data_IF_252117617074
#
_entry.id   IF_252117617074
#
_cell.length_a   1.000
_cell.length_b   1.000
_cell.length_c   1.000
_cell.angle_alpha   90.00
_cell.angle_beta   90.00
_cell.angle_gamma   90.00
#
_symmetry.space_group_name_H-M   'P 1'
#
loop_
_entity.id
_entity.type
_entity.pdbx_description
1 polymer ?
#
# COMPACT_ATOMS: atom_id res chain seq x y z
N UNK A 1 -37.05 -21.46 4.54
CA UNK A 1 -36.75 -20.17 5.07
C UNK A 1 -35.64 -20.74 6.30
N UNK A 2 -34.32 -20.55 5.91
CA UNK A 2 -33.36 -20.56 6.80
C UNK A 2 -32.56 -19.45 7.12
N UNK A 3 -32.81 -18.71 8.30
CA UNK A 3 -32.48 -17.45 8.23
C UNK A 3 -30.78 -17.54 8.68
N UNK A 4 -30.05 -17.21 7.46
CA UNK A 4 -28.59 -16.31 7.89
C UNK A 4 -28.47 -15.48 8.71
N UNK A 5 -28.10 -15.56 9.46
CA UNK A 5 -27.23 -14.74 10.66
C UNK A 5 -26.14 -13.83 10.27
N UNK A 6 -26.61 -12.42 9.57
CA UNK A 6 -25.36 -12.01 9.35
C UNK A 6 -24.64 -11.07 10.44
N UNK A 7 -23.71 -11.67 11.13
CA UNK A 7 -22.90 -10.95 12.34
C UNK A 7 -21.78 -11.79 12.28
N UNK A 8 -20.59 -11.32 12.01
CA UNK A 8 -19.60 -12.02 12.40
C UNK A 8 -18.74 -10.88 12.92
N UNK A 9 -19.34 -9.95 14.43
CA UNK A 9 -18.32 -9.36 14.96
C UNK A 9 -18.64 -9.90 16.30
N UNK A 10 -17.24 -10.74 16.17
CA UNK A 10 -16.34 -11.18 17.65
C UNK A 10 -15.77 -12.07 17.18
N UNK A 11 -14.85 -11.52 17.42
CA UNK A 11 -12.94 -12.23 17.50
C UNK A 11 -12.86 -13.44 17.67
N UNK A 12 -12.97 -14.38 16.81
CA UNK A 12 -12.95 -16.14 17.02
C UNK A 12 -11.49 -16.26 17.15
N UNK A 13 -11.21 -16.59 18.67
CA UNK A 13 -10.17 -17.16 19.11
C UNK A 13 -10.12 -18.51 19.36
N UNK A 14 -10.73 -19.46 19.28
CA UNK A 14 -11.15 -20.56 19.46
C UNK A 14 -12.16 -21.19 19.28
N UNK A 15 -13.75 -20.90 19.25
CA UNK A 15 -14.44 -21.02 19.27
C UNK A 15 -15.68 -21.43 17.91
N UNK A 16 -15.36 -20.68 17.32
CA UNK A 16 -16.03 -20.83 16.42
C UNK A 16 -16.07 -22.25 15.55
N UNK A 17 -15.45 -23.42 15.90
CA UNK A 17 -16.15 -24.36 14.70
C UNK A 17 -15.17 -24.44 13.57
N UNK A 18 -13.99 -23.28 13.25
CA UNK A 18 -13.04 -23.33 12.26
C UNK A 18 -11.97 -23.97 12.81
N UNK A 19 -11.59 -25.33 12.77
CA UNK A 19 -10.22 -25.95 12.72
C UNK A 19 -9.24 -24.92 12.52
N UNK A 20 -7.93 -25.52 12.75
CA UNK A 20 -6.39 -24.73 12.52
C UNK A 20 -6.87 -23.69 11.28
N UNK A 21 -6.70 -22.39 11.42
CA UNK A 21 -6.28 -21.43 10.23
C UNK A 21 -5.62 -21.54 9.57
N UNK A 22 -5.09 -22.20 8.33
CA UNK A 22 -4.41 -22.69 7.62
C UNK A 22 -3.29 -21.66 7.77
N UNK A 23 -1.91 -22.10 7.85
CA UNK A 23 -0.93 -20.76 8.10
C UNK A 23 -1.10 -19.78 6.95
N UNK A 24 -0.33 -18.49 7.26
CA UNK A 24 -0.98 -17.66 6.40
C UNK A 24 0.70 -17.45 5.50
N UNK A 25 0.39 -17.50 3.97
CA UNK A 25 1.72 -17.59 3.07
C UNK A 25 2.24 -16.45 2.87
N UNK A 26 3.34 -16.24 3.85
CA UNK A 26 3.89 -14.78 3.52
C UNK A 26 4.44 -14.80 1.88
N UNK A 27 4.33 -13.78 1.08
CA UNK A 27 5.29 -13.60 0.06
C UNK A 27 6.33 -12.75 -0.19
N UNK A 28 7.27 -12.98 -1.02
CA UNK A 28 8.32 -12.17 -1.31
C UNK A 28 8.10 -11.48 -2.14
N UNK A 29 8.02 -10.22 -2.02
CA UNK A 29 7.59 -9.07 -3.57
C UNK A 29 9.07 -9.51 -4.26
N UNK A 30 8.43 -9.20 -5.86
CA UNK A 30 9.56 -9.36 -6.68
C UNK A 30 9.62 -8.19 -7.85
N UNK A 31 8.35 -7.86 -7.65
CA UNK A 31 8.14 -6.21 -8.58
C UNK A 31 7.56 -5.57 -7.77
N UNK A 32 7.27 -3.97 -7.71
CA UNK A 32 6.39 -3.42 -7.46
C UNK A 32 6.13 -2.60 -8.77
N UNK A 33 4.63 -1.92 -8.67
CA UNK A 33 4.23 -1.19 -9.64
C UNK A 33 3.65 0.45 -8.76
N UNK A 34 4.02 1.91 -9.31
CA UNK A 34 3.22 2.57 -8.99
C UNK A 34 2.22 3.20 -9.99
N UNK A 35 0.87 3.32 -9.70
CA UNK A 35 0.07 3.98 -10.43
C UNK A 35 -0.12 5.57 -9.70
N UNK A 36 0.11 6.60 -10.42
CA UNK A 36 -0.66 7.55 -9.94
C UNK A 36 -2.27 7.89 -10.61
N UNK A 37 -3.20 8.20 -9.82
CA UNK A 37 -4.47 7.94 -10.08
C UNK A 37 -5.28 9.67 -9.56
N UNK A 38 -6.02 9.94 -10.50
CA UNK A 38 -7.23 10.94 -9.61
C UNK A 38 -8.30 10.11 -10.32
N UNK A 39 -9.38 11.04 -9.31
CA UNK A 39 -10.78 10.08 -9.13
C UNK A 39 -10.93 8.99 -9.49
N UNK A 40 -9.57 7.80 -8.85
CA UNK A 40 -9.89 6.31 -9.28
C UNK A 40 -9.46 6.19 -10.94
N UNK A 41 -9.30 7.00 -11.63
CA UNK A 41 -8.60 7.04 -12.95
C UNK A 41 -7.36 6.98 -13.46
N UNK A 42 -6.27 6.62 -13.92
CA UNK A 42 -5.11 7.04 -13.96
C UNK A 42 -4.94 8.20 -14.58
N UNK A 43 -3.90 9.25 -13.62
CA UNK A 43 -4.10 10.72 -13.93
C UNK A 43 -3.15 10.91 -15.14
N UNK A 44 -3.65 11.80 -15.97
CA UNK A 44 -3.20 12.29 -17.30
C UNK A 44 -2.17 13.24 -16.65
N UNK A 45 -0.75 12.92 -17.24
CA UNK A 45 0.30 13.91 -16.69
C UNK A 45 -0.22 15.28 -17.05
N UNK A 46 -0.50 15.78 -18.11
CA UNK A 46 -0.66 16.96 -18.82
C UNK A 46 -2.15 17.94 -18.20
N UNK A 47 -2.87 16.82 -17.11
CA UNK A 47 -4.25 17.48 -16.56
C UNK A 47 -3.69 18.08 -15.09
N UNK A 48 -4.17 19.07 -14.62
CA UNK A 48 -4.76 19.38 -13.54
C UNK A 48 -5.13 18.69 -12.48
N UNK A 49 -4.77 18.59 -11.61
CA UNK A 49 -5.62 17.89 -10.35
C UNK A 49 -5.91 18.44 -9.35
N UNK A 50 -6.88 18.56 -8.09
CA UNK A 50 -6.77 18.97 -7.03
C UNK A 50 -6.38 17.85 -5.82
N UNK A 51 -5.66 18.60 -5.32
CA UNK A 51 -4.78 17.91 -4.09
C UNK A 51 -4.79 16.48 -3.72
N UNK A 52 -6.48 16.32 -3.00
CA UNK A 52 -7.35 15.59 -2.64
C UNK A 52 -7.93 14.29 -3.61
N UNK A 53 -7.75 14.57 -4.61
CA UNK A 53 -8.13 13.98 -5.89
C UNK A 53 -7.31 12.87 -6.50
N UNK A 54 -5.52 13.48 -6.15
CA UNK A 54 -4.61 12.70 -6.40
C UNK A 54 -4.15 11.68 -5.57
N UNK A 55 -3.52 10.08 -5.86
CA UNK A 55 -3.16 9.90 -4.66
C UNK A 55 -2.40 8.62 -5.44
N UNK A 56 -0.87 8.76 -5.35
CA UNK A 56 -0.09 7.71 -5.62
C UNK A 56 -0.50 6.22 -4.86
N UNK A 57 -0.52 4.90 -5.87
CA UNK A 57 -0.63 3.94 -5.33
C UNK A 57 0.47 2.38 -5.77
N UNK A 58 1.46 2.37 -4.28
CA UNK A 58 1.91 1.34 -4.58
C UNK A 58 1.48 -0.08 -4.75
N UNK A 59 2.06 -1.51 -5.45
CA UNK A 59 1.31 -2.38 -5.33
C UNK A 59 2.66 -2.97 -5.58
N UNK A 60 2.80 -4.36 -4.73
CA UNK A 60 2.98 -5.42 -5.31
C UNK A 60 2.60 -6.33 -6.85
N UNK A 61 3.34 -6.40 -7.68
CA UNK A 61 3.11 -6.27 -8.87
C UNK A 61 2.76 -7.83 -8.69
N UNK A 62 4.20 -8.30 -8.86
CA UNK A 62 4.79 -9.54 -8.66
C UNK A 62 5.44 -9.93 -7.37
N UNK A 63 4.80 -11.43 -7.21
CA UNK A 63 5.33 -11.53 -5.69
C UNK A 63 5.44 -13.49 -5.79
N UNK A 64 6.11 -14.23 -5.09
CA UNK A 64 6.34 -15.33 -4.83
C UNK A 64 5.96 -15.97 -3.63
N UNK A 65 5.40 -17.32 -3.74
CA UNK A 65 4.65 -17.83 -2.46
C UNK A 65 5.71 -18.70 -2.30
N UNK A 66 6.22 -19.29 -0.73
CA UNK A 66 6.71 -20.39 -0.11
C UNK A 66 5.36 -21.41 -0.52
N UNK A 67 5.75 -21.98 -1.25
CA UNK A 67 5.25 -23.53 -1.08
C UNK A 67 5.26 -24.46 -0.10
N UNK A 68 4.16 -24.85 0.95
CA UNK A 68 4.35 -25.96 1.98
C UNK A 68 3.13 -26.62 1.41
N UNK A 69 4.10 -28.20 0.66
CA UNK A 69 3.19 -29.52 0.53
C UNK A 69 2.31 -29.78 1.81
N UNK A 70 0.76 -29.26 2.03
CA UNK A 70 0.41 -30.20 2.52
C UNK A 70 0.02 -31.23 2.30
N UNK A 71 0.40 -32.55 2.22
CA UNK A 71 0.01 -33.91 2.55
C UNK A 71 -0.34 -34.40 3.94
N UNK A 72 -2.01 -33.99 3.89
CA UNK A 72 -2.98 -34.11 4.82
C UNK A 72 -4.20 -34.95 4.05
N UNK A 73 -3.56 -36.40 4.24
CA UNK A 73 -4.80 -37.35 3.79
C UNK A 73 -5.91 -37.41 5.14
N UNK A 74 -7.00 -36.62 5.40
CA UNK A 74 -7.28 -36.85 6.77
C UNK A 74 -9.04 -36.94 5.94
N UNK A 75 -9.38 -38.68 6.29
CA UNK A 75 -11.14 -38.80 5.54
C UNK A 75 -12.26 -37.76 6.97
N UNK A 76 -12.88 -37.17 5.65
CA UNK A 76 -14.43 -36.25 6.08
C UNK A 76 -15.37 -37.01 6.64
N UNK A 77 -15.99 -36.78 7.76
CA UNK A 77 -16.99 -37.51 7.96
C UNK A 77 -17.81 -36.49 8.64
N UNK A 78 -18.79 -35.47 8.03
CA UNK A 78 -19.43 -34.71 8.10
C UNK A 78 -18.59 -33.11 9.19
N UNK A 79 -19.00 -32.26 8.64
CA UNK A 79 -18.81 -30.87 9.11
C UNK A 79 -19.23 -30.10 8.21
N UNK A 80 -20.32 -29.32 8.80
CA UNK A 80 -21.09 -27.69 8.93
C UNK A 80 -20.00 -27.21 8.38
N UNK A 81 -19.08 -26.31 7.46
CA UNK A 81 -18.16 -25.22 7.48
C UNK A 81 -18.97 -24.00 7.72
N UNK A 82 -18.24 -23.22 8.29
CA UNK A 82 -18.61 -21.97 8.50
C UNK A 82 -17.20 -21.24 7.61
N UNK A 83 -17.00 -20.80 6.70
CA UNK A 83 -16.18 -19.83 6.25
C UNK A 83 -15.67 -19.09 6.95
N UNK A 84 -14.81 -19.39 7.41
CA UNK A 84 -13.68 -17.96 8.23
C UNK A 84 -12.56 -17.65 7.28
N UNK A 85 -12.45 -16.24 6.27
CA UNK A 85 -12.38 -16.13 5.50
C UNK A 85 -10.59 -16.21 5.91
N UNK A 86 -9.41 -16.69 4.75
CA UNK A 86 -8.23 -16.65 5.60
C UNK A 86 -7.24 -15.49 5.77
N UNK A 87 -6.62 -14.85 6.35
CA UNK A 87 -6.03 -14.12 7.11
C UNK A 87 -5.59 -13.99 5.59
N UNK A 88 -5.56 -12.35 5.03
CA UNK A 88 -4.12 -12.45 3.52
C UNK A 88 -2.93 -12.58 4.07
N UNK A 89 -2.52 -13.04 3.04
CA UNK A 89 -1.17 -12.96 2.88
C UNK A 89 -0.28 -11.54 2.78
N UNK A 90 0.67 -11.56 3.46
CA UNK A 90 1.68 -10.03 3.52
C UNK A 90 3.01 -10.64 2.97
N UNK A 91 3.56 -9.15 2.61
CA UNK A 91 5.24 -9.31 2.53
C UNK A 91 5.95 -9.95 3.49
N UNK A 92 6.51 -11.18 3.00
CA UNK A 92 7.44 -11.15 4.09
C UNK A 92 8.39 -10.53 4.73
N UNK A 93 9.02 -9.30 4.05
CA UNK A 93 10.00 -8.31 4.63
C UNK A 93 8.76 -6.84 4.45
N UNK A 94 9.11 -6.43 5.53
CA UNK A 94 8.14 -4.93 5.89
C UNK A 94 9.17 -3.98 5.33
N UNK A 95 8.59 -3.41 5.14
CA UNK A 95 9.21 -1.54 4.35
C UNK A 95 9.68 -1.20 5.80
N UNK A 96 11.12 -0.84 5.14
CA UNK A 96 12.07 -0.18 5.80
C UNK A 96 12.52 1.39 5.85
N UNK A 97 12.38 2.10 4.53
CA UNK A 97 12.49 3.13 4.13
C UNK A 97 11.63 3.61 2.73
N UNK A 98 11.29 4.96 2.73
CA UNK A 98 10.45 5.26 2.02
C UNK A 98 11.13 6.87 1.78
N UNK A 99 11.34 6.82 0.36
CA UNK A 99 11.88 8.65 0.08
C UNK A 99 11.32 8.86 -1.09
N UNK A 100 10.99 10.49 -1.30
CA UNK A 100 10.23 10.66 -2.48
C UNK A 100 11.32 12.57 -2.80
N UNK A 101 12.07 12.31 -4.12
CA UNK A 101 13.09 13.62 -4.28
C UNK A 101 12.41 13.88 -5.98
N UNK A 102 12.40 15.31 -6.15
CA UNK A 102 11.96 15.66 -7.11
C UNK A 102 13.30 15.53 -8.32
N UNK A 103 13.21 15.89 -9.61
CA UNK A 103 14.05 15.95 -10.90
C UNK A 103 13.76 17.23 -10.78
N UNK A 104 13.15 18.06 -10.50
CA UNK A 104 12.91 19.52 -10.72
C UNK A 104 13.04 20.85 -9.57
N UNK A 105 13.12 21.69 -10.01
CA UNK A 105 12.82 22.96 -8.70
C UNK A 105 11.28 23.18 -8.78
N UNK A 106 10.52 23.69 -7.65
CA UNK A 106 9.32 24.78 -8.06
C UNK A 106 9.22 25.60 -6.61
N UNK A 107 8.57 26.14 -6.52
CA UNK A 107 7.98 26.81 -5.68
C UNK A 107 6.75 26.00 -5.18
N UNK A 108 6.67 26.29 -3.33
CA UNK A 108 5.80 24.99 -2.44
C UNK A 108 5.61 25.82 -1.36
N UNK A 109 4.74 26.37 -1.38
CA UNK A 109 4.21 27.79 -0.04
C UNK A 109 5.26 28.73 0.53
N UNK A 110 5.78 29.27 -0.69
CA UNK A 110 6.64 30.56 -0.13
C UNK A 110 8.28 29.41 -0.09
N UNK A 111 8.65 28.10 -0.15
CA UNK A 111 9.80 27.48 -0.33
C UNK A 111 9.94 27.04 -1.62
N UNK A 112 11.68 27.44 -1.65
CA UNK A 112 11.62 27.47 -2.91
C UNK A 112 12.53 25.99 -2.43
N UNK A 113 12.23 24.97 -3.90
CA UNK A 113 12.59 23.42 -3.93
C UNK A 113 13.49 23.21 -4.96
N UNK A 114 14.62 22.73 -4.63
CA UNK A 114 15.77 22.42 -5.32
C UNK A 114 15.87 21.31 -6.20
N UNK A 115 15.83 21.33 -7.59
CA UNK A 115 16.18 19.74 -8.01
C UNK A 115 16.97 19.02 -7.46
N UNK A 116 16.83 17.30 -7.29
CA UNK A 116 17.31 16.22 -6.17
C UNK A 116 16.88 16.55 -4.89
N UNK A 117 16.12 17.76 -4.14
CA UNK A 117 15.64 17.60 -3.01
C UNK A 117 15.00 16.50 -2.58
N UNK A 118 14.82 16.03 -1.49
CA UNK A 118 14.21 15.43 -0.76
C UNK A 118 12.63 16.36 -0.21
N UNK A 119 11.45 15.73 -0.91
CA UNK A 119 10.23 16.08 -0.54
C UNK A 119 9.40 15.21 0.25
N UNK A 120 9.97 14.04 0.82
CA UNK A 120 9.05 13.12 1.92
C UNK A 120 8.26 13.79 2.45
N UNK A 121 8.14 14.98 3.03
CA UNK A 121 8.07 15.86 4.07
C UNK A 121 6.22 16.24 3.73
N UNK A 122 6.18 16.06 2.14
CA UNK A 122 5.26 17.02 1.33
C UNK A 122 4.40 16.02 1.32
N UNK A 123 4.11 14.59 1.61
CA UNK A 123 3.52 13.41 1.01
C UNK A 123 2.97 12.86 2.60
N UNK A 124 1.66 12.24 2.96
CA UNK A 124 1.13 11.42 3.67
C UNK A 124 0.76 10.02 3.54
N UNK A 125 0.64 9.12 3.93
CA UNK A 125 -0.46 7.62 4.10
C UNK A 125 -1.82 8.56 4.19
N UNK A 126 -2.33 7.71 2.80
CA UNK A 126 -3.55 8.07 2.34
C UNK A 126 -4.47 7.03 2.98
N UNK A 127 -5.51 7.06 2.93
CA UNK A 127 -6.72 6.41 4.28
C UNK A 127 -7.01 5.75 5.40
N UNK A 128 -6.27 6.64 5.88
CA UNK A 128 -6.20 6.94 7.50
C UNK A 128 -6.69 8.26 7.93
N UNK A 129 -7.76 7.77 8.35
CA UNK A 129 -8.46 9.11 9.39
C UNK A 129 -7.19 10.72 9.52
N UNK A 130 -6.58 9.97 9.80
CA UNK A 130 -5.46 10.97 10.53
C UNK A 130 -4.40 11.54 9.45
N UNK A 131 -4.10 10.96 8.18
CA UNK A 131 -3.07 10.83 7.49
C UNK A 131 -1.90 11.19 7.86
N UNK A 132 -1.61 10.08 8.38
CA UNK A 132 -0.04 9.96 9.64
C UNK A 132 1.38 10.11 7.89
N UNK A 133 2.39 10.55 8.36
CA UNK A 133 3.67 10.83 8.49
C UNK A 133 3.95 9.59 7.20
N UNK A 134 4.60 9.38 6.51
CA UNK A 134 5.74 8.11 5.87
C UNK A 134 6.45 7.19 6.87
N UNK A 135 7.06 7.85 7.93
CA UNK A 135 7.47 7.52 9.16
C UNK A 135 6.75 6.58 9.69
N UNK A 136 5.52 6.80 10.26
CA UNK A 136 4.23 6.10 10.98
C UNK A 136 4.44 4.66 9.90
N UNK A 137 4.74 4.42 9.13
CA UNK A 137 4.84 3.29 8.60
C UNK A 137 5.85 2.14 9.11
N UNK A 138 7.25 3.20 8.78
CA UNK A 138 8.48 2.28 9.57
C UNK A 138 8.30 2.35 11.04
N UNK A 139 7.86 2.52 11.84
CA UNK A 139 7.36 2.54 13.25
C UNK A 139 6.65 1.08 13.44
N UNK A 140 5.87 1.09 12.69
CA UNK A 140 5.24 -0.09 12.82
C UNK A 140 5.43 -1.10 11.29
N UNK A 141 6.58 -1.42 11.28
CA UNK A 141 7.17 -2.18 10.34
C UNK A 141 6.02 -2.50 9.22
N UNK A 142 5.66 -1.64 8.16
CA UNK A 142 4.47 -1.68 7.53
C UNK A 142 4.66 -3.37 6.48
N UNK A 143 3.62 -3.80 6.47
CA UNK A 143 3.77 -4.79 5.70
C UNK A 143 2.89 -4.72 4.50
N UNK A 144 3.22 -4.92 3.10
CA UNK A 144 2.53 -4.85 1.95
C UNK A 144 1.52 -5.74 2.00
N UNK A 145 -0.20 -5.83 1.47
CA UNK A 145 -0.74 -6.97 1.58
C UNK A 145 -0.80 -7.27 -0.19
N UNK A 146 -1.13 -8.09 -0.73
CA UNK A 146 -1.24 -8.56 -2.15
C UNK A 146 -2.08 -7.91 -3.09
N UNK A 147 -3.34 -7.87 -2.02
CA UNK A 147 -4.25 -6.99 -2.69
C UNK A 147 -5.03 -5.49 -2.48
N UNK A 148 -3.89 -4.40 -1.75
CA UNK A 148 -3.87 -3.31 -1.22
C UNK A 148 -2.59 -2.79 -1.50
N UNK A 149 -2.90 -1.39 -2.20
CA UNK A 149 -1.93 -0.74 -2.43
C UNK A 149 -1.57 0.34 -1.09
N UNK A 150 -0.10 0.32 -1.02
CA UNK A 150 0.02 1.51 0.03
C UNK A 150 -0.49 2.88 -1.26
N UNK A 151 -1.76 3.73 -0.36
CA UNK A 151 -1.78 4.87 -0.80
C UNK A 151 -1.16 6.16 -0.35
N UNK A 152 -0.39 7.22 -1.26
CA UNK A 152 0.45 8.02 -0.42
C UNK A 152 -0.49 9.42 -1.32
N UNK A 153 -0.34 10.66 -0.46
CA UNK A 153 -0.83 11.38 -1.31
C UNK A 153 0.10 13.18 -1.16
N UNK A 154 -0.18 14.17 -1.26
CA UNK A 154 0.33 15.33 -1.00
C UNK A 154 -1.20 15.61 -0.08
N UNK A 155 0.08 16.65 1.01
CA UNK A 155 -0.42 17.11 2.16
C UNK A 155 -1.37 18.68 1.93
N UNK A 156 -0.70 19.14 0.92
CA UNK A 156 -0.89 20.42 0.87
C UNK A 156 -1.62 20.99 -0.35
N UNK A 157 -2.59 21.89 -0.65
CA UNK A 157 -2.35 22.49 -2.45
C UNK A 157 -1.51 23.11 -2.28
N UNK A 158 -0.50 23.82 -3.39
CA UNK A 158 0.17 24.69 -3.17
C UNK A 158 -0.33 26.23 -3.57
N UNK A 159 0.31 26.91 -4.15
CA UNK A 159 0.08 28.23 -4.18
C UNK A 159 -0.04 28.34 -5.36
N UNK A 160 0.49 27.81 -6.31
CA UNK A 160 0.23 27.93 -8.02
C UNK A 160 0.32 26.90 -8.16
N UNK A 161 -0.29 26.43 -9.49
CA UNK A 161 -0.47 24.82 -10.15
C UNK A 161 0.93 24.93 -10.15
N UNK A 162 1.26 23.72 -10.19
CA UNK A 162 2.98 22.78 -9.74
C UNK A 162 3.05 21.25 -10.66
N UNK A 163 3.94 21.79 -11.80
CA UNK A 163 3.75 20.29 -12.04
C UNK A 163 4.85 19.78 -10.93
N UNK A 164 4.77 18.37 -11.25
CA UNK A 164 5.70 17.50 -10.24
C UNK A 164 6.27 16.70 -11.27
N UNK A 165 7.65 16.74 -11.14
CA UNK A 165 8.44 15.07 -11.99
C UNK A 165 9.18 14.73 -10.32
N UNK A 166 9.11 13.61 -9.86
CA UNK A 166 9.60 12.95 -8.82
C UNK A 166 9.95 11.26 -9.16
N UNK A 167 11.02 10.86 -8.35
CA UNK A 167 11.39 9.99 -8.05
C UNK A 167 10.62 9.35 -6.86
N UNK A 168 10.19 8.11 -6.39
CA UNK A 168 10.50 7.37 -5.75
C UNK A 168 11.03 6.00 -4.82
N UNK A 169 11.34 5.93 -4.10
CA UNK A 169 12.63 4.81 -3.79
C UNK A 169 11.61 4.17 -2.18
N UNK A 170 11.30 2.57 -2.46
CA UNK A 170 11.18 2.22 -0.88
C UNK A 170 12.28 0.70 -0.87
N UNK A 171 12.27 1.11 0.20
CA UNK A 171 13.51 -0.38 0.86
C UNK A 171 13.23 -0.99 1.66
N UNK A 172 13.30 -2.02 1.25
CA UNK A 172 12.31 -3.37 2.36
C UNK A 172 13.54 -3.37 3.51
N UNK A 173 13.18 -4.29 4.06
CA UNK A 173 13.79 -4.80 5.44
C UNK A 173 15.17 -5.77 4.98
N UNK A 174 14.92 -6.67 3.76
CA UNK A 174 16.43 -7.25 3.30
C UNK A 174 17.19 -6.54 2.04
N UNK A 175 16.78 -5.34 2.57
CA UNK A 175 17.56 -4.38 1.71
C UNK A 175 17.73 -4.39 0.08
N UNK A 176 16.61 -4.81 -0.65
CA UNK A 176 15.84 -5.10 -1.59
C UNK A 176 14.96 -3.62 -1.79
N UNK A 177 16.17 -2.32 -2.90
CA UNK A 177 15.13 -1.43 -2.79
C UNK A 177 14.04 -1.24 -4.40
N UNK A 178 12.99 -0.57 -4.44
CA UNK A 178 12.33 -0.54 -5.65
C UNK A 178 12.54 1.15 -5.95
N UNK A 179 13.06 1.59 -7.05
CA UNK A 179 13.02 2.92 -7.28
C UNK A 179 11.96 3.12 -8.73
N UNK A 180 11.10 4.16 -8.81
CA UNK A 180 10.31 4.61 -9.28
C UNK A 180 10.96 6.25 -10.33
N UNK A 181 11.39 6.49 -11.34
CA UNK A 181 11.88 7.53 -11.82
C UNK A 181 10.61 7.97 -12.16
N UNK A 182 10.59 9.53 -12.51
CA UNK A 182 10.14 10.54 -13.80
C UNK A 182 8.53 10.47 -13.12
N UNK A 183 8.24 9.93 -11.92
CA UNK A 183 6.58 10.34 -11.85
C UNK A 183 5.87 11.16 -12.29
N UNK A 184 5.08 11.57 -13.36
CA UNK A 184 4.97 12.47 -13.51
C UNK A 184 3.16 13.19 -13.30
N UNK A 185 2.91 14.47 -12.91
CA UNK A 185 1.66 15.13 -12.93
C UNK A 185 1.46 16.06 -12.39
N UNK A 186 0.39 16.96 -12.13
CA UNK A 186 0.43 18.42 -11.77
C UNK A 186 -0.92 18.37 -10.50
N UNK A 187 -0.86 19.53 -9.87
CA UNK A 187 -1.36 20.09 -8.86
C UNK A 187 -2.08 21.59 -8.93
N UNK A 188 -2.86 21.99 -8.14
CA UNK A 188 -3.83 23.00 -8.30
C UNK A 188 -4.61 23.18 -7.04
#
# INVERSE_FOLDING_TARGET
MGLIPLSCDLFCYDSCGCGKLPPTKNFVIDAMRVDIVANNQLADPAQEYLVEELFLRVWPDEVTYASVNTHTKTFSFISSGFACDPIPPGSAHPLKAIKISTNQGFEWKGRTIEPAEEITDLFRVAGFASDPSLDYLLQYRFNFLGQEPLQIRLIDQPDIATAMDINLELTLSDDRAFLFEGLKFKVR
#
